data_IF_707728813250
#
_entry.id   IF_707728813250
#
_cell.length_a   1.000
_cell.length_b   1.000
_cell.length_c   1.000
_cell.angle_alpha   90.00
_cell.angle_beta   90.00
_cell.angle_gamma   90.00
#
_symmetry.space_group_name_H-M   'P 1'
#
loop_
_entity.id
_entity.type
_entity.pdbx_description
1 polymer ?
#
# COMPACT_ATOMS: atom_id res chain seq x y z
N UNK A 1 -42.19 53.66 -51.27
CA UNK A 1 -41.09 52.93 -51.98
C UNK A 1 -39.67 53.39 -50.87
N UNK A 2 -38.79 52.48 -50.48
CA UNK A 2 -37.48 52.27 -50.06
C UNK A 2 -37.62 51.93 -48.59
N UNK A 3 -37.31 50.61 -48.28
CA UNK A 3 -37.10 49.88 -47.22
C UNK A 3 -35.45 50.11 -46.57
N UNK A 4 -34.76 49.55 -45.43
CA UNK A 4 -33.68 48.90 -45.35
C UNK A 4 -33.47 49.50 -43.58
N UNK A 5 -33.15 48.57 -43.10
CA UNK A 5 -33.00 46.91 -42.52
C UNK A 5 -32.01 46.86 -41.11
N UNK A 6 -33.04 45.99 -40.56
CA UNK A 6 -32.36 45.55 -39.30
C UNK A 6 -30.88 45.51 -38.90
N UNK A 7 -31.09 46.34 -37.33
CA UNK A 7 -29.31 45.57 -36.50
C UNK A 7 -29.98 45.01 -35.33
N UNK A 8 -30.09 43.73 -35.23
CA UNK A 8 -29.89 43.08 -34.49
C UNK A 8 -28.51 42.63 -33.57
N UNK A 9 -28.22 43.51 -32.28
CA UNK A 9 -27.04 42.98 -32.14
C UNK A 9 -26.88 41.71 -31.27
N UNK A 10 -26.26 40.67 -31.69
CA UNK A 10 -25.99 39.55 -30.97
C UNK A 10 -25.29 39.97 -30.36
N UNK A 11 -25.27 39.48 -29.19
CA UNK A 11 -23.74 40.08 -27.79
C UNK A 11 -23.28 38.49 -27.00
N UNK A 12 -22.34 37.75 -28.13
CA UNK A 12 -21.95 36.39 -28.00
C UNK A 12 -20.89 36.72 -26.87
N UNK A 13 -21.30 36.69 -25.60
CA UNK A 13 -20.82 36.51 -24.31
C UNK A 13 -19.54 35.27 -24.21
N UNK A 14 -18.63 35.57 -25.05
CA UNK A 14 -17.39 34.27 -24.78
C UNK A 14 -16.94 34.55 -23.69
N UNK A 15 -17.59 33.67 -22.89
CA UNK A 15 -17.11 33.52 -21.69
C UNK A 15 -15.65 32.38 -22.03
N UNK A 16 -14.30 33.15 -21.66
CA UNK A 16 -13.33 32.49 -21.36
C UNK A 16 -12.98 31.39 -20.12
N UNK A 17 -13.59 29.90 -20.15
CA UNK A 17 -13.10 29.35 -19.34
C UNK A 17 -11.79 29.04 -18.85
N UNK A 18 -11.06 29.78 -18.22
CA UNK A 18 -9.69 29.46 -17.87
C UNK A 18 -9.49 28.35 -16.92
N UNK A 19 -8.99 27.11 -17.74
CA UNK A 19 -9.12 25.86 -17.32
C UNK A 19 -7.51 25.60 -16.63
N UNK A 20 -7.31 25.91 -15.62
CA UNK A 20 -6.04 25.57 -14.80
C UNK A 20 -5.85 24.48 -14.84
N UNK A 21 -4.87 23.89 -15.76
CA UNK A 21 -4.20 22.51 -15.93
C UNK A 21 -3.73 22.60 -14.06
N UNK A 22 -3.55 21.73 -13.36
CA UNK A 22 -3.25 21.51 -12.03
C UNK A 22 -2.30 20.27 -12.45
N UNK A 23 -1.06 20.68 -12.96
CA UNK A 23 -0.22 19.71 -13.10
C UNK A 23 -0.30 18.46 -11.74
N UNK A 24 -0.69 17.61 -11.95
CA UNK A 24 -0.12 16.61 -10.66
C UNK A 24 0.59 15.83 -10.69
N UNK A 25 2.17 15.92 -10.17
CA UNK A 25 3.16 15.38 -10.21
C UNK A 25 2.85 13.64 -9.33
N UNK A 26 3.35 12.52 -10.90
CA UNK A 26 2.79 11.34 -10.09
C UNK A 26 4.06 10.41 -11.04
N UNK A 27 4.34 9.48 -10.14
CA UNK A 27 5.22 8.43 -10.32
C UNK A 27 3.95 7.25 -9.86
N UNK A 28 3.59 6.35 -10.42
CA UNK A 28 2.21 5.28 -10.59
C UNK A 28 3.29 3.91 -10.73
N UNK A 29 3.01 3.26 -9.52
CA UNK A 29 3.64 2.01 -8.90
C UNK A 29 2.64 0.51 -9.03
N UNK A 30 2.96 -0.33 -9.36
CA UNK A 30 2.33 -1.74 -9.57
C UNK A 30 1.21 -2.23 -7.92
N UNK A 31 2.80 -2.02 -7.25
CA UNK A 31 2.32 -3.01 -6.09
C UNK A 31 2.81 -1.83 -5.05
N UNK A 32 1.01 -2.26 -4.25
CA UNK A 32 1.55 -2.14 -2.64
C UNK A 32 1.95 -2.26 -1.37
N UNK A 33 2.24 -3.71 -2.06
CA UNK A 33 3.11 -4.64 -0.85
C UNK A 33 3.33 -5.71 -1.59
N UNK A 34 4.88 -6.12 -1.05
CA UNK A 34 5.71 -7.17 -1.97
C UNK A 34 6.05 -8.39 -0.89
N UNK A 35 5.94 -9.55 -1.45
CA UNK A 35 6.17 -10.78 -0.83
C UNK A 35 7.52 -11.15 -1.48
N UNK A 36 8.31 -11.97 -0.60
CA UNK A 36 9.13 -12.95 -1.64
C UNK A 36 9.51 -13.88 -0.35
N UNK A 37 9.73 -15.23 -1.10
CA UNK A 37 10.02 -16.75 0.06
C UNK A 37 11.03 -17.81 -1.23
N UNK A 38 10.92 -18.47 -0.69
CA UNK A 38 11.84 -19.36 -1.48
C UNK A 38 11.16 -20.33 -2.77
N UNK A 39 9.33 -20.22 -2.88
CA UNK A 39 9.18 -20.56 -3.70
C UNK A 39 8.16 -19.77 -4.88
N UNK A 40 8.48 -18.11 -4.46
CA UNK A 40 8.15 -16.81 -5.15
C UNK A 40 9.08 -16.16 -4.64
N UNK A 41 10.47 -16.29 -5.62
CA UNK A 41 11.50 -15.79 -5.33
C UNK A 41 12.55 -14.33 -6.10
N UNK A 42 11.23 -13.98 -7.33
CA UNK A 42 11.11 -12.97 -7.53
C UNK A 42 10.17 -12.28 -7.65
N UNK A 43 9.91 -10.67 -7.95
CA UNK A 43 8.49 -10.46 -8.35
C UNK A 43 9.38 -9.26 -9.38
N UNK A 44 8.01 -8.46 -10.21
CA UNK A 44 8.73 -7.04 -10.82
C UNK A 44 7.53 -6.09 -10.69
N UNK A 45 8.02 -4.70 -10.01
CA UNK A 45 7.38 -3.92 -10.15
C UNK A 45 7.61 -3.09 -11.56
N UNK A 46 6.60 -2.11 -11.90
CA UNK A 46 6.58 -0.78 -12.77
C UNK A 46 6.31 0.32 -12.24
N UNK A 47 7.45 0.76 -12.09
CA UNK A 47 7.42 1.95 -12.13
C UNK A 47 7.45 3.28 -13.23
N UNK A 48 6.19 3.86 -13.65
CA UNK A 48 5.56 5.02 -14.70
C UNK A 48 5.56 6.31 -14.49
N UNK A 49 6.36 6.77 -15.10
CA UNK A 49 6.51 8.23 -15.47
C UNK A 49 4.83 8.72 -15.63
N UNK A 50 3.89 8.85 -14.82
CA UNK A 50 2.62 10.11 -15.37
C UNK A 50 3.42 11.70 -15.61
N UNK A 51 4.59 11.66 -15.36
CA UNK A 51 4.67 13.29 -15.66
C UNK A 51 5.21 13.58 -17.11
N UNK A 52 4.64 15.23 -17.40
CA UNK A 52 5.39 15.95 -18.69
C UNK A 52 6.68 15.51 -19.13
N UNK A 53 7.39 15.85 -18.10
CA UNK A 53 8.70 15.83 -17.56
C UNK A 53 9.43 14.88 -17.60
N UNK A 54 11.14 14.56 -18.05
CA UNK A 54 11.57 13.38 -17.85
C UNK A 54 12.34 13.58 -16.18
N UNK A 55 12.41 11.81 -15.90
CA UNK A 55 12.90 11.82 -14.24
C UNK A 55 14.21 10.69 -14.30
N UNK A 56 15.09 11.13 -13.05
CA UNK A 56 15.90 10.08 -13.01
C UNK A 56 15.37 9.18 -11.44
N UNK A 57 15.06 8.40 -11.25
CA UNK A 57 14.85 7.35 -10.49
C UNK A 57 16.03 6.94 -10.01
N UNK A 58 15.73 6.56 -8.45
CA UNK A 58 16.40 5.17 -7.41
C UNK A 58 15.63 4.63 -6.78
N UNK A 59 15.91 3.68 -6.43
CA UNK A 59 15.45 2.57 -5.51
C UNK A 59 16.09 1.90 -4.81
N UNK A 60 15.84 1.76 -3.40
CA UNK A 60 16.34 0.80 -2.75
C UNK A 60 15.81 0.13 -1.36
N UNK A 61 16.02 -0.93 -0.59
CA UNK A 61 15.50 -1.43 0.35
C UNK A 61 15.75 -0.83 1.07
N UNK A 62 14.93 -0.63 2.56
CA UNK A 62 15.22 0.62 3.47
C UNK A 62 14.56 -0.04 4.76
N UNK A 63 15.50 -0.09 5.65
CA UNK A 63 15.41 -0.52 6.94
C UNK A 63 13.71 -0.12 7.91
N UNK A 64 13.24 -1.04 8.29
CA UNK A 64 11.73 -0.48 9.23
C UNK A 64 11.97 -0.55 10.65
N UNK A 65 11.00 -0.15 11.42
CA UNK A 65 10.93 -0.32 12.34
C UNK A 65 8.98 -0.35 12.83
N UNK A 66 8.52 -1.56 13.31
CA UNK A 66 6.79 -1.29 13.67
C UNK A 66 6.96 -0.95 15.37
N UNK A 67 6.07 0.10 15.05
CA UNK A 67 5.53 1.06 15.75
C UNK A 67 4.43 0.14 16.83
N UNK A 68 4.28 0.87 18.16
CA UNK A 68 2.99 0.43 19.32
C UNK A 68 2.18 0.35 18.77
N UNK A 69 1.61 0.91 17.19
CA UNK A 69 0.47 1.24 16.82
C UNK A 69 0.43 -0.15 15.78
N UNK A 70 1.71 -0.92 15.66
CA UNK A 70 1.82 -1.87 14.03
C UNK A 70 1.82 -1.29 13.06
N UNK A 71 2.25 0.16 12.70
CA UNK A 71 2.56 0.90 11.96
C UNK A 71 3.87 0.85 11.44
N UNK A 72 4.59 0.97 10.14
CA UNK A 72 5.79 0.83 9.62
C UNK A 72 6.35 2.24 10.07
N UNK A 73 7.62 2.16 10.35
CA UNK A 73 7.91 3.29 10.18
C UNK A 73 9.57 3.44 9.74
N UNK A 74 10.28 4.33 9.14
CA UNK A 74 11.88 4.22 8.36
C UNK A 74 12.26 4.15 9.58
N UNK A 75 13.66 2.99 9.67
CA UNK A 75 14.49 3.12 10.79
C UNK A 75 15.52 4.25 10.51
N UNK A 76 16.26 5.25 11.32
CA UNK A 76 17.25 6.09 11.25
C UNK A 76 18.09 5.64 10.01
N UNK A 77 18.44 6.74 8.82
CA UNK A 77 19.95 6.56 8.63
C UNK A 77 21.01 5.81 9.48
N UNK A 78 21.57 4.75 8.78
CA UNK A 78 22.91 4.00 9.59
C UNK A 78 22.22 2.79 10.13
N UNK A 79 21.00 2.88 10.72
CA UNK A 79 20.37 1.74 11.71
C UNK A 79 19.66 0.93 10.56
N UNK A 80 20.55 -0.52 10.84
CA UNK A 80 20.21 -1.71 10.78
C UNK A 80 19.19 -2.33 11.93
N UNK A 81 18.30 -3.14 11.52
CA UNK A 81 17.23 -3.80 12.10
C UNK A 81 17.51 -5.30 12.07
N UNK A 82 17.04 -6.23 12.98
CA UNK A 82 17.58 -7.37 13.56
C UNK A 82 16.70 -8.27 12.06
N UNK A 83 15.55 -7.98 11.92
CA UNK A 83 14.26 -8.63 10.79
C UNK A 83 14.73 -7.58 9.75
N UNK A 84 15.97 -7.19 8.94
CA UNK A 84 16.21 -6.55 7.82
C UNK A 84 16.12 -7.42 6.63
N UNK A 85 15.07 -7.36 5.87
CA UNK A 85 15.05 -7.63 4.55
C UNK A 85 15.96 -7.11 3.29
N UNK A 86 16.77 -5.93 3.82
CA UNK A 86 17.70 -5.15 2.73
C UNK A 86 19.10 -5.82 2.25
N UNK A 87 19.73 -7.20 3.17
CA UNK A 87 20.10 -7.89 3.01
C UNK A 87 19.86 -9.14 1.99
N UNK A 88 18.75 -9.19 1.82
CA UNK A 88 17.87 -10.42 1.71
C UNK A 88 17.55 -9.81 0.02
N UNK A 89 17.69 -8.84 -0.58
CA UNK A 89 17.04 -8.21 -1.39
C UNK A 89 17.66 -8.06 -2.39
N UNK A 90 18.23 -8.53 -3.71
CA UNK A 90 18.50 -7.45 -4.85
C UNK A 90 17.80 -7.09 -6.06
N UNK A 91 17.87 -5.82 -6.40
CA UNK A 91 17.40 -5.08 -6.89
C UNK A 91 18.49 -4.88 -8.39
N UNK A 92 17.25 -4.56 -9.57
CA UNK A 92 17.67 -4.45 -10.72
C UNK A 92 16.35 -3.68 -11.87
N UNK A 93 17.02 -2.87 -12.14
CA UNK A 93 17.95 -1.73 -11.98
C UNK A 93 17.91 -1.07 -10.61
N UNK A 94 18.98 -0.73 -10.22
CA UNK A 94 18.84 0.81 -8.88
C UNK A 94 18.50 2.16 -8.99
N UNK A 95 19.39 2.81 -10.81
CA UNK A 95 18.69 3.75 -10.89
C UNK A 95 18.55 3.69 -12.43
N UNK A 96 17.44 4.37 -13.08
CA UNK A 96 17.07 4.35 -14.05
C UNK A 96 16.51 5.85 -14.76
N UNK A 97 16.26 6.09 -15.78
CA UNK A 97 15.99 7.20 -16.12
C UNK A 97 14.47 7.10 -16.61
N UNK A 98 13.65 7.54 -16.84
CA UNK A 98 12.05 7.87 -16.90
C UNK A 98 11.88 9.20 -18.14
N UNK A 99 11.49 8.56 -19.38
CA UNK A 99 11.10 9.57 -20.37
C UNK A 99 9.44 10.15 -19.79
N UNK A 100 9.06 11.01 -20.73
CA UNK A 100 7.67 11.31 -20.24
C UNK A 100 6.34 10.21 -20.62
N UNK A 101 5.82 9.70 -19.76
CA UNK A 101 4.65 8.63 -19.75
C UNK A 101 5.61 6.82 -19.91
N UNK A 102 6.84 7.22 -20.20
CA UNK A 102 8.13 5.58 -19.87
C UNK A 102 7.52 5.43 -18.81
N UNK A 103 8.12 4.03 -18.72
CA UNK A 103 8.00 2.89 -17.20
C UNK A 103 8.86 1.94 -17.82
N UNK A 104 9.40 1.78 -16.02
CA UNK A 104 10.65 0.74 -15.63
C UNK A 104 10.05 -0.33 -15.17
N UNK A 105 10.23 -1.58 -15.39
CA UNK A 105 10.64 -2.75 -14.92
C UNK A 105 11.77 -2.63 -13.48
N UNK A 106 11.59 -2.55 -12.76
CA UNK A 106 12.52 -3.28 -11.54
C UNK A 106 12.03 -4.27 -10.74
N UNK A 107 12.96 -5.32 -11.23
CA UNK A 107 12.92 -6.48 -10.63
C UNK A 107 13.56 -6.87 -9.37
N UNK A 108 13.17 -7.14 -8.06
CA UNK A 108 13.41 -7.41 -7.06
C UNK A 108 13.21 -9.20 -7.15
N UNK A 109 14.69 -9.31 -6.17
CA UNK A 109 15.09 -10.74 -6.37
C UNK A 109 15.51 -11.60 -4.76
N UNK A 110 14.93 -12.73 -4.27
CA UNK A 110 15.37 -13.18 -3.09
C UNK A 110 17.03 -13.48 -2.82
N UNK A 111 17.69 -12.51 -2.30
CA UNK A 111 19.06 -13.35 -1.99
C UNK A 111 19.23 -14.58 -1.02
N UNK A 112 19.14 -15.50 -1.14
CA UNK A 112 18.98 -16.34 0.16
C UNK A 112 20.81 -16.53 0.45
N UNK A 113 20.92 -16.09 1.87
CA UNK A 113 22.36 -16.27 2.45
C UNK A 113 22.45 -17.95 3.28
N UNK A 114 23.27 -18.70 3.19
CA UNK A 114 23.68 -19.37 4.06
C UNK A 114 23.69 -18.96 5.83
N UNK A 115 23.26 -19.79 6.44
CA UNK A 115 23.08 -19.64 7.81
C UNK A 115 22.20 -18.78 8.41
N UNK A 116 21.09 -18.07 7.26
CA UNK A 116 19.77 -17.86 7.20
C UNK A 116 18.98 -18.56 9.01
N UNK A 117 18.69 -17.47 9.46
CA UNK A 117 17.53 -18.22 10.42
C UNK A 117 16.23 -18.09 9.71
N UNK A 118 15.41 -18.96 10.16
CA UNK A 118 14.11 -19.24 9.94
C UNK A 118 13.58 -17.74 10.43
N UNK A 119 12.44 -17.32 9.57
CA UNK A 119 12.22 -15.85 10.17
C UNK A 119 11.39 -15.23 9.29
N UNK A 120 11.25 -14.05 10.12
CA UNK A 120 10.08 -13.09 8.43
C UNK A 120 11.14 -12.08 8.41
N UNK A 121 11.35 -11.09 7.68
CA UNK A 121 12.64 -9.97 7.94
C UNK A 121 11.68 -9.26 6.70
N UNK A 122 11.79 -7.54 6.84
CA UNK A 122 11.15 -6.75 6.66
C UNK A 122 11.56 -5.87 6.13
N UNK A 123 10.68 -4.64 5.40
CA UNK A 123 11.76 -3.06 4.74
C UNK A 123 10.61 -3.00 3.92
N UNK A 124 10.93 -1.73 3.52
CA UNK A 124 10.43 -0.71 2.75
C UNK A 124 11.00 -0.19 1.47
N UNK A 125 10.63 -0.63 -0.16
CA UNK A 125 11.18 -0.29 -1.26
C UNK A 125 10.87 0.94 -1.31
N UNK A 126 11.89 1.89 -1.38
CA UNK A 126 11.55 3.24 -1.75
C UNK A 126 11.99 3.39 -2.65
N UNK A 127 11.28 3.93 -3.40
CA UNK A 127 11.27 4.85 -4.74
C UNK A 127 11.49 6.23 -5.08
N UNK A 128 12.77 6.88 -5.46
CA UNK A 128 12.92 7.97 -4.97
C UNK A 128 12.71 8.54 -6.60
N UNK A 129 11.98 9.43 -7.18
CA UNK A 129 11.99 10.36 -8.72
C UNK A 129 12.22 12.06 -8.39
N UNK A 130 13.04 12.16 -9.20
CA UNK A 130 12.96 13.20 -9.48
C UNK A 130 13.01 14.07 -10.89
N UNK A 131 12.53 15.10 -11.08
CA UNK A 131 12.52 15.84 -12.52
C UNK A 131 14.17 15.62 -12.91
N UNK A 132 14.83 15.78 -14.35
CA UNK A 132 15.81 16.05 -14.79
C UNK A 132 16.17 17.58 -15.11
N UNK A 133 16.64 18.52 -14.56
CA UNK A 133 16.88 19.90 -14.71
C UNK A 133 17.10 20.03 -16.30
N UNK A 134 16.08 20.78 -17.22
CA UNK A 134 16.60 21.33 -17.97
C UNK A 134 17.67 22.58 -18.01
N UNK A 135 18.62 22.34 -17.76
CA UNK A 135 20.04 23.59 -18.04
C UNK A 135 19.38 24.79 -18.16
N UNK A 136 18.49 25.73 -17.36
CA UNK A 136 18.76 27.41 -17.90
C UNK A 136 17.65 28.03 -16.64
N UNK A 137 18.39 28.39 -15.79
CA UNK A 137 17.70 29.31 -14.81
C UNK A 137 18.25 29.69 -13.92
N UNK A 138 18.39 30.73 -13.91
CA UNK A 138 19.41 31.49 -12.34
C UNK A 138 18.45 31.53 -10.62
N UNK A 139 17.35 31.06 -11.61
CA UNK A 139 16.15 31.25 -10.06
C UNK A 139 16.20 29.62 -9.04
N UNK A 140 16.24 30.08 -7.76
CA UNK A 140 16.23 29.08 -6.24
C UNK A 140 15.05 28.12 -6.80
N UNK A 141 14.97 27.04 -7.56
CA UNK A 141 13.99 26.66 -7.73
C UNK A 141 14.04 25.18 -6.46
N UNK A 142 13.15 24.86 -6.29
CA UNK A 142 12.85 23.71 -4.99
C UNK A 142 12.47 22.63 -5.45
N UNK A 143 12.80 21.71 -5.74
CA UNK A 143 13.06 20.76 -6.78
C UNK A 143 12.26 19.76 -5.18
N UNK A 144 10.61 19.75 -4.90
CA UNK A 144 9.82 18.60 -4.03
C UNK A 144 10.12 16.74 -5.07
N UNK A 145 10.97 16.18 -4.15
CA UNK A 145 10.76 14.70 -4.56
C UNK A 145 9.91 14.09 -3.97
N UNK A 146 9.09 13.04 -4.06
CA UNK A 146 8.40 12.34 -3.58
C UNK A 146 9.21 11.25 -3.83
N UNK A 147 8.86 10.29 -2.15
CA UNK A 147 9.32 8.92 -2.31
C UNK A 147 8.39 8.00 -2.07
N UNK A 148 7.85 7.32 -3.03
CA UNK A 148 7.29 6.32 -2.70
C UNK A 148 7.78 4.74 -1.77
N UNK A 149 7.38 4.70 -0.69
CA UNK A 149 7.67 3.70 0.25
C UNK A 149 6.22 2.31 -0.08
N UNK A 150 6.97 1.32 -0.65
CA UNK A 150 6.49 -0.08 -0.73
C UNK A 150 6.40 -0.85 0.63
N UNK A 151 6.36 -1.38 1.39
CA UNK A 151 6.27 -2.50 2.30
C UNK A 151 6.86 -4.03 1.37
N UNK A 152 7.95 -4.52 2.12
CA UNK A 152 8.34 -5.51 1.90
C UNK A 152 8.80 -6.95 2.55
N UNK A 153 8.29 -7.99 2.77
CA UNK A 153 8.48 -9.37 3.71
C UNK A 153 9.18 -10.05 2.68
N UNK A 154 10.01 -10.54 3.18
CA UNK A 154 10.75 -11.97 3.11
C UNK A 154 10.64 -12.97 4.21
N UNK A 155 10.17 -14.22 3.65
CA UNK A 155 9.87 -15.32 4.49
C UNK A 155 11.41 -16.01 4.16
N UNK A 156 11.99 -16.68 5.35
CA UNK A 156 12.38 -17.98 5.07
C UNK A 156 12.11 -18.76 5.97
N UNK A 157 12.27 -20.36 5.70
CA UNK A 157 11.57 -21.36 6.07
C UNK A 157 9.70 -21.45 6.50
N UNK A 158 9.85 -22.49 7.10
CA UNK A 158 8.61 -22.79 7.79
C UNK A 158 7.77 -22.06 9.01
N UNK A 159 6.91 -20.90 9.40
CA UNK A 159 6.74 -19.98 10.03
C UNK A 159 5.39 -20.26 10.69
N UNK A 160 4.96 -21.44 11.39
CA UNK A 160 3.84 -21.46 12.01
C UNK A 160 2.91 -20.18 12.69
N UNK A 161 1.51 -20.03 12.00
CA UNK A 161 0.72 -18.91 12.66
C UNK A 161 -0.37 -19.36 13.26
N UNK A 162 -1.06 -18.97 13.93
CA UNK A 162 -2.11 -19.10 14.69
C UNK A 162 -3.30 -17.47 14.76
N UNK A 163 -3.97 -17.58 14.53
CA UNK A 163 -5.18 -16.15 14.59
C UNK A 163 -6.22 -16.64 15.32
N UNK A 164 -6.83 -15.42 15.88
CA UNK A 164 -7.99 -15.80 17.15
C UNK A 164 -8.63 -14.08 16.77
N UNK A 165 -9.77 -14.41 16.54
CA UNK A 165 -10.65 -13.04 17.57
C UNK A 165 -10.66 -13.29 19.35
N UNK A 166 -9.98 -12.55 19.63
CA UNK A 166 -10.17 -12.52 20.90
C UNK A 166 -10.97 -12.19 21.68
N UNK A 167 -11.64 -10.58 21.08
CA UNK A 167 -12.59 -10.34 21.76
C UNK A 167 -13.52 -9.74 20.53
N UNK A 168 -15.10 -9.51 21.23
CA UNK A 168 -15.97 -8.70 20.07
C UNK A 168 -16.93 -8.14 20.76
N UNK A 169 -17.33 -6.53 21.02
CA UNK A 169 -18.44 -6.60 21.65
C UNK A 169 -18.73 -5.70 20.95
N UNK A 170 -20.44 -5.38 20.62
CA UNK A 170 -21.10 -4.55 20.34
C UNK A 170 -21.35 -3.17 21.20
N UNK A 171 -21.10 -2.11 20.86
CA UNK A 171 -21.60 -0.74 21.53
C UNK A 171 -22.18 0.17 20.52
N UNK A 172 -23.29 0.50 21.16
CA UNK A 172 -24.09 1.52 20.31
C UNK A 172 -24.69 0.54 19.16
N UNK A 173 -24.20 1.49 17.80
CA UNK A 173 -24.25 0.93 16.28
C UNK A 173 -22.89 0.77 15.70
N UNK A 174 -21.53 -0.03 16.88
CA UNK A 174 -20.33 -0.18 16.20
C UNK A 174 -20.11 -1.86 17.00
N UNK A 175 -19.52 -2.36 16.09
CA UNK A 175 -18.56 -3.20 16.86
C UNK A 175 -17.46 -3.25 17.10
N UNK A 176 -16.84 -3.64 18.24
CA UNK A 176 -15.59 -3.36 18.68
C UNK A 176 -14.82 -5.01 18.54
N UNK A 177 -13.69 -4.92 17.89
CA UNK A 177 -13.67 -6.50 18.01
C UNK A 177 -11.94 -6.08 17.99
N UNK A 178 -10.92 -7.10 18.53
CA UNK A 178 -9.71 -7.50 18.46
C UNK A 178 -9.01 -8.87 17.83
N UNK A 179 -8.32 -8.67 16.88
CA UNK A 179 -8.02 -9.71 16.05
C UNK A 179 -6.40 -9.75 16.52
N UNK A 180 -5.73 -11.46 16.85
CA UNK A 180 -4.74 -11.24 17.65
C UNK A 180 -3.88 -12.34 16.78
N UNK A 181 -3.05 -12.40 16.66
CA UNK A 181 -2.30 -13.78 15.77
C UNK A 181 -0.84 -14.08 17.20
N UNK A 182 -0.42 -15.43 17.05
CA UNK A 182 0.34 -16.23 17.75
C UNK A 182 1.36 -16.95 17.16
N UNK A 183 2.61 -16.54 16.51
CA UNK A 183 3.47 -17.04 15.75
C UNK A 183 4.86 -16.23 15.29
N UNK A 184 5.73 -16.20 14.73
CA UNK A 184 7.07 -15.72 14.38
C UNK A 184 6.28 -14.87 13.11
N UNK A 185 5.79 -14.66 12.26
CA UNK A 185 5.59 -14.08 11.26
C UNK A 185 3.82 -13.16 11.62
N UNK A 186 4.09 -12.14 10.26
CA UNK A 186 3.10 -11.53 9.90
C UNK A 186 1.69 -12.11 9.24
N UNK A 187 0.51 -11.57 9.62
CA UNK A 187 -0.87 -11.45 9.11
C UNK A 187 -1.24 -10.86 7.83
N UNK A 188 -1.81 -11.20 7.10
CA UNK A 188 -2.20 -10.18 6.06
C UNK A 188 -3.50 -10.88 5.10
N UNK A 189 -4.71 -9.95 5.11
CA UNK A 189 -5.92 -10.41 4.56
C UNK A 189 -6.87 -9.53 4.92
N UNK A 190 -7.86 -10.18 4.42
CA UNK A 190 -9.62 -9.44 4.52
C UNK A 190 -10.58 -10.31 5.68
N UNK A 191 -11.00 -8.95 5.88
CA UNK A 191 -11.70 -8.91 7.38
C UNK A 191 -13.32 -8.60 6.65
N UNK A 192 -14.12 -9.61 7.00
CA UNK A 192 -15.69 -9.68 6.55
C UNK A 192 -16.52 -9.78 7.61
N UNK A 193 -17.10 -9.16 8.26
CA UNK A 193 -18.34 -9.08 8.81
C UNK A 193 -19.85 -9.37 8.01
N UNK A 194 -20.35 -10.36 8.22
CA UNK A 194 -21.56 -11.37 7.63
C UNK A 194 -22.59 -10.97 8.60
N UNK A 195 -23.68 -10.76 8.01
CA UNK A 195 -24.93 -10.85 8.68
C UNK A 195 -25.43 -12.17 8.48
N UNK A 196 -25.98 -13.21 8.91
CA UNK A 196 -26.13 -14.79 9.46
C UNK A 196 -27.59 -14.80 8.86
N UNK A 197 -28.32 -13.82 9.30
CA UNK A 197 -29.86 -14.21 8.70
C UNK A 197 -29.80 -14.09 7.02
N UNK A 198 -29.51 -12.97 6.74
CA UNK A 198 -29.59 -12.65 4.81
C UNK A 198 -28.88 -12.98 4.33
N UNK A 199 -26.93 -13.31 4.98
CA UNK A 199 -26.25 -13.43 4.48
C UNK A 199 -25.44 -11.95 3.88
N UNK A 200 -25.91 -11.22 4.24
CA UNK A 200 -25.12 -9.73 3.40
C UNK A 200 -23.86 -9.86 4.25
N UNK A 201 -23.11 -9.21 3.54
CA UNK A 201 -21.44 -8.62 3.87
C UNK A 201 -22.24 -7.18 4.49
N UNK A 202 -22.21 -6.92 5.98
CA UNK A 202 -22.30 -5.70 6.81
C UNK A 202 -20.64 -5.26 6.42
N UNK A 203 -20.02 -5.47 6.63
CA UNK A 203 -18.67 -4.70 6.27
C UNK A 203 -17.85 -5.76 6.26
N UNK A 204 -16.53 -4.90 4.92
CA UNK A 204 -15.64 -5.23 4.46
C UNK A 204 -14.09 -4.56 4.56
N UNK A 205 -13.13 -5.15 5.33
CA UNK A 205 -11.68 -4.28 4.89
C UNK A 205 -10.98 -5.47 4.53
N UNK A 206 -10.30 -4.88 3.29
CA UNK A 206 -8.98 -5.30 2.24
C UNK A 206 -7.81 -5.16 2.67
N UNK A 207 -7.00 -6.25 2.76
CA UNK A 207 -5.50 -6.11 3.00
C UNK A 207 -5.26 -5.98 4.41
N UNK A 208 -6.17 -6.04 5.30
CA UNK A 208 -5.41 -5.93 6.88
C UNK A 208 -4.29 -6.27 7.27
N UNK A 209 -3.51 -6.18 7.79
CA UNK A 209 -2.13 -6.51 8.50
C UNK A 209 -2.10 -6.27 9.59
N UNK A 210 -1.26 -7.33 10.35
CA UNK A 210 -1.27 -7.29 11.74
C UNK A 210 0.46 -7.91 11.45
N UNK A 211 0.76 -7.46 12.20
CA UNK A 211 2.65 -7.83 12.19
C UNK A 211 3.53 -8.51 13.50
N UNK A 212 3.89 -9.64 13.94
CA UNK A 212 4.28 -10.21 14.72
C UNK A 212 4.72 -9.39 15.80
N UNK A 213 5.06 -8.45 15.77
CA UNK A 213 6.44 -7.43 16.59
C UNK A 213 4.62 -6.67 17.32
N UNK A 214 3.45 -6.87 16.83
CA UNK A 214 2.26 -5.94 17.70
C UNK A 214 1.29 -7.06 16.80
N UNK A 215 1.18 -8.11 17.37
CA UNK A 215 0.33 -9.36 17.82
C UNK A 215 -1.35 -9.16 17.94
N UNK A 216 -1.43 -7.89 17.82
CA UNK A 216 -2.85 -7.33 18.08
C UNK A 216 -3.60 -6.51 17.42
N UNK A 217 -4.49 -6.52 16.69
CA UNK A 217 -5.67 -5.53 15.83
C UNK A 217 -6.59 -4.95 16.23
N UNK A 218 -6.81 -4.10 17.28
CA UNK A 218 -8.10 -3.32 17.53
C UNK A 218 -9.04 -2.80 16.43
N UNK A 219 -9.98 -3.40 16.05
CA UNK A 219 -10.84 -2.93 14.66
C UNK A 219 -11.90 -2.17 15.66
N UNK A 220 -12.65 -0.94 14.75
CA UNK A 220 -13.55 -0.41 15.09
C UNK A 220 -14.64 -0.52 13.77
N UNK A 221 -15.56 -1.39 13.91
CA UNK A 221 -16.83 -1.55 12.67
C UNK A 221 -18.48 -0.80 12.65
N UNK A 222 -18.37 -0.10 12.17
CA UNK A 222 -20.24 0.48 12.49
C UNK A 222 -20.93 -0.58 11.45
N UNK A 223 -22.31 -1.22 12.26
CA UNK A 223 -22.76 -1.89 11.87
C UNK A 223 -23.98 -1.03 11.42
N UNK A 224 -24.70 -0.12 11.67
CA UNK A 224 -25.65 0.54 11.65
C UNK A 224 -27.22 -0.27 11.79
N UNK A 225 -27.94 -0.51 10.98
CA UNK A 225 -28.83 -0.86 11.30
C UNK A 225 -28.63 -2.44 11.38
N UNK A 226 -27.64 -3.07 11.02
CA UNK A 226 -27.37 -4.45 11.63
C UNK A 226 -26.70 -4.66 13.16
N UNK A 227 -26.88 -3.77 13.73
CA UNK A 227 -27.01 -3.85 15.41
C UNK A 227 -27.32 -5.41 16.32
N UNK A 228 -28.38 -5.25 16.05
CA UNK A 228 -29.07 -6.27 16.60
C UNK A 228 -29.05 -7.79 15.93
N UNK A 229 -28.50 -7.79 14.65
CA UNK A 229 -28.33 -9.02 13.84
C UNK A 229 -27.42 -10.06 14.10
N UNK A 230 -27.61 -11.73 14.34
CA UNK A 230 -26.35 -12.42 14.01
C UNK A 230 -25.73 -12.31 13.49
N UNK A 231 -24.22 -12.32 13.74
CA UNK A 231 -23.37 -11.80 13.08
C UNK A 231 -22.15 -12.65 12.33
N UNK A 232 -21.52 -13.27 11.61
CA UNK A 232 -20.21 -13.99 11.67
C UNK A 232 -19.12 -13.17 11.15
N UNK A 233 -18.03 -13.25 11.86
CA UNK A 233 -16.54 -12.62 11.87
C UNK A 233 -15.53 -13.50 11.20
N UNK A 234 -15.52 -13.24 10.14
CA UNK A 234 -14.51 -13.94 9.02
C UNK A 234 -13.52 -13.31 8.38
N UNK A 235 -11.92 -13.37 8.74
CA UNK A 235 -10.57 -13.68 8.14
C UNK A 235 -10.51 -14.73 7.46
N UNK A 236 -9.90 -14.29 6.34
CA UNK A 236 -9.32 -14.78 4.91
C UNK A 236 -8.00 -14.36 4.90
N UNK A 237 -6.85 -15.08 5.25
CA UNK A 237 -5.36 -14.77 4.71
C UNK A 237 -5.42 -14.63 3.16
N UNK A 238 -4.29 -13.82 2.86
CA UNK A 238 -4.12 -13.64 1.16
C UNK A 238 -3.30 -14.24 1.30
N UNK A 239 -3.47 -15.30 -0.10
CA UNK A 239 -2.69 -16.31 -0.21
C UNK A 239 -1.25 -15.78 -1.11
N UNK A 240 -1.16 -14.61 -1.56
CA UNK A 240 -0.36 -14.64 -2.23
C UNK A 240 1.08 -13.50 -1.27
N UNK A 241 0.49 -13.52 -0.12
CA UNK A 241 1.47 -13.03 1.00
C UNK A 241 2.01 -14.67 1.75
N UNK A 242 1.70 -15.57 0.96
CA UNK A 242 2.13 -17.25 1.67
C UNK A 242 1.67 -17.77 3.14
N UNK A 243 0.12 -17.28 2.83
CA UNK A 243 -0.82 -18.39 3.40
C UNK A 243 -2.17 -18.35 3.52
N UNK A 244 -2.67 -19.57 3.56
CA UNK A 244 -4.49 -19.80 3.41
C UNK A 244 -5.43 -19.82 4.47
N UNK A 245 -4.67 -19.40 5.56
CA UNK A 245 -5.30 -19.51 6.98
C UNK A 245 -6.75 -18.81 6.62
N UNK A 246 -8.16 -19.40 7.18
CA UNK A 246 -9.29 -18.67 7.51
C UNK A 246 -9.79 -19.28 8.78
N UNK A 247 -10.17 -17.88 9.58
CA UNK A 247 -11.23 -17.42 10.87
C UNK A 247 -11.94 -17.00 10.95
N UNK A 248 -13.07 -18.32 11.63
CA UNK A 248 -14.78 -17.56 11.79
C UNK A 248 -15.07 -17.28 13.24
N UNK A 249 -15.65 -16.46 13.55
CA UNK A 249 -16.44 -16.46 15.14
C UNK A 249 -17.70 -16.27 14.80
N UNK A 250 -19.05 -16.67 15.06
CA UNK A 250 -20.20 -16.31 15.58
C UNK A 250 -20.16 -14.84 16.88
N UNK A 251 -21.55 -13.61 16.48
CA UNK A 251 -21.57 -12.94 17.41
C UNK A 251 -23.24 -13.26 17.33
N UNK A 252 -23.97 -13.24 18.58
CA UNK A 252 -25.59 -13.19 18.79
C UNK A 252 -25.26 -11.77 19.59
#
# INVERSE_FOLDING_TARGET
MKRISSCIRHFTLFCLLNIVVIDAFGISITARRLYLDPKSDSTNIRVLNMDAEAQRCTVQVRDVLINEKGLIELAANGTTTENSAKPLIRLAPRRFDLGMREHQMVKLLYRRKPGIKNGEYQGVLAIKCIAKKRSNDEAVNIDAALVHNVPVIVRTGRLPLQAEFTSSNIQGDHLQLELTITGNRSLTGNLEVIDRSSGDVVYKRKDLSIYSQQPKKPLDVPLGEYRDSPLLLKFTENANFGGDLVIQKQID
#
